data_IF_076700011157
#
_entry.id   IF_076700011157
#
_cell.length_a   1.000
_cell.length_b   1.000
_cell.length_c   1.000
_cell.angle_alpha   90.00
_cell.angle_beta   90.00
_cell.angle_gamma   90.00
#
_symmetry.space_group_name_H-M   'P 1'
#
loop_
_entity.id
_entity.type
_entity.pdbx_description
1 polymer ?
#
# COMPACT_ATOMS: atom_id res chain seq x y z
N UNK A 1 48.56 -38.58 9.14
CA UNK A 1 47.25 -37.58 10.37
C UNK A 1 46.25 -37.33 9.47
N UNK A 2 45.02 -38.54 9.98
CA UNK A 2 43.70 -38.87 9.40
C UNK A 2 43.06 -38.08 9.84
N UNK A 3 42.35 -37.01 9.52
CA UNK A 3 41.25 -36.02 9.84
C UNK A 3 40.22 -36.81 9.43
N UNK A 4 39.68 -36.90 10.70
CA UNK A 4 38.34 -37.86 10.74
C UNK A 4 37.28 -36.98 10.09
N UNK A 5 36.66 -38.32 8.24
CA UNK A 5 35.82 -37.43 7.99
C UNK A 5 34.19 -36.97 8.98
N UNK A 6 34.14 -37.93 10.13
CA UNK A 6 33.01 -36.37 11.04
C UNK A 6 33.26 -35.35 11.36
N UNK A 7 34.91 -34.74 11.63
CA UNK A 7 34.85 -33.65 11.44
C UNK A 7 34.38 -32.56 10.73
N UNK A 8 34.69 -32.99 9.40
CA UNK A 8 34.31 -32.36 8.14
C UNK A 8 32.73 -32.19 8.03
N UNK A 9 32.08 -33.54 8.23
CA UNK A 9 30.41 -33.65 7.74
C UNK A 9 30.07 -32.48 8.67
N UNK A 10 30.56 -32.30 10.27
CA UNK A 10 30.08 -31.68 11.35
C UNK A 10 30.17 -30.29 11.08
N UNK A 11 31.37 -30.07 10.36
CA UNK A 11 31.77 -28.77 9.94
C UNK A 11 30.84 -27.88 9.13
N UNK A 12 30.50 -28.76 8.13
CA UNK A 12 29.73 -28.62 6.98
C UNK A 12 28.35 -28.43 7.27
N UNK A 13 27.94 -29.05 7.92
CA UNK A 13 26.72 -28.91 8.86
C UNK A 13 26.35 -27.61 9.37
N UNK A 14 27.15 -27.38 10.34
CA UNK A 14 26.97 -26.15 11.17
C UNK A 14 27.50 -24.40 10.46
N UNK A 15 28.51 -24.98 9.47
CA UNK A 15 28.35 -23.77 8.68
C UNK A 15 26.74 -23.52 7.54
N UNK A 16 26.38 -24.60 6.85
CA UNK A 16 25.16 -24.46 6.36
C UNK A 16 23.79 -23.72 7.13
N UNK A 17 23.57 -24.05 8.97
CA UNK A 17 22.86 -24.17 9.30
C UNK A 17 22.96 -22.17 9.44
N UNK A 18 24.48 -22.02 9.80
CA UNK A 18 25.09 -20.97 10.29
C UNK A 18 24.57 -19.68 8.75
N UNK A 19 24.84 -20.31 7.81
CA UNK A 19 24.62 -19.22 6.74
C UNK A 19 23.03 -19.23 6.57
N UNK A 20 22.27 -20.15 6.81
CA UNK A 20 20.86 -20.32 6.51
C UNK A 20 20.33 -19.02 7.71
N UNK A 21 20.71 -19.27 8.83
CA UNK A 21 20.32 -18.16 9.52
C UNK A 21 20.91 -16.66 10.10
N UNK A 22 21.85 -15.86 9.12
CA UNK A 22 22.63 -15.21 8.69
C UNK A 22 21.46 -14.77 7.34
N UNK A 23 21.16 -15.59 6.47
CA UNK A 23 20.41 -14.86 5.28
C UNK A 23 18.39 -14.32 6.00
N UNK A 24 18.16 -15.38 6.49
CA UNK A 24 17.05 -15.34 7.40
C UNK A 24 16.93 -13.95 8.48
N UNK A 25 18.18 -13.65 8.78
CA UNK A 25 18.44 -12.42 9.81
C UNK A 25 18.25 -11.32 8.87
N UNK A 26 19.44 -11.33 7.95
CA UNK A 26 19.41 -10.14 6.75
C UNK A 26 17.68 -9.82 6.00
N UNK A 27 16.87 -10.85 5.82
CA UNK A 27 15.91 -11.04 5.04
C UNK A 27 15.11 -10.02 6.20
N UNK A 28 14.71 -10.37 6.90
CA UNK A 28 13.67 -10.04 8.66
C UNK A 28 14.60 -8.22 8.73
N UNK A 29 15.74 -8.04 8.79
CA UNK A 29 16.10 -6.65 8.90
C UNK A 29 15.83 -5.63 7.41
N UNK A 30 16.40 -6.81 5.93
CA UNK A 30 15.51 -5.58 4.98
C UNK A 30 13.93 -5.52 4.58
N UNK A 31 13.23 -6.31 5.18
CA UNK A 31 12.16 -6.12 5.35
C UNK A 31 11.26 -5.01 5.92
N UNK A 32 11.92 -5.43 7.76
CA UNK A 32 11.70 -4.31 8.51
C UNK A 32 12.02 -2.79 7.84
N UNK A 33 13.31 -2.63 7.23
CA UNK A 33 13.84 -1.41 6.62
C UNK A 33 12.51 -1.23 5.67
N UNK A 34 12.50 -1.59 4.64
CA UNK A 34 11.46 -1.24 3.57
C UNK A 34 9.73 -0.76 4.37
N UNK A 35 9.73 -0.95 5.51
CA UNK A 35 8.59 -0.88 6.27
C UNK A 35 8.51 0.71 6.96
N UNK A 36 9.57 0.98 7.38
CA UNK A 36 10.33 2.16 7.41
C UNK A 36 10.31 3.26 6.31
N UNK A 37 11.16 2.87 5.19
CA UNK A 37 10.84 3.72 3.93
C UNK A 37 9.87 4.00 3.56
N UNK A 38 8.22 3.36 3.68
CA UNK A 38 7.17 3.97 2.91
C UNK A 38 6.62 4.75 4.18
N UNK A 39 6.75 4.11 5.48
CA UNK A 39 6.07 5.55 6.38
C UNK A 39 7.08 6.59 6.05
N UNK A 40 8.04 6.86 5.77
CA UNK A 40 8.78 8.43 5.79
C UNK A 40 8.19 9.05 4.30
N UNK A 41 8.23 8.41 3.41
CA UNK A 41 7.77 8.81 2.36
C UNK A 41 6.14 9.32 2.14
N UNK A 42 5.07 8.62 2.93
CA UNK A 42 3.96 9.30 2.91
C UNK A 42 4.34 10.49 3.81
N UNK A 43 4.75 10.59 5.05
CA UNK A 43 5.30 11.77 6.07
C UNK A 43 5.73 12.77 5.18
N UNK A 44 6.54 12.62 4.10
CA UNK A 44 7.00 13.92 3.27
C UNK A 44 5.90 14.31 2.36
N UNK A 45 4.80 13.38 1.55
CA UNK A 45 4.49 13.64 0.77
C UNK A 45 3.11 14.14 1.46
N UNK A 46 2.64 14.38 2.80
CA UNK A 46 1.69 14.18 3.43
C UNK A 46 2.12 16.22 4.01
N UNK A 47 3.51 16.24 4.11
CA UNK A 47 4.34 17.61 4.50
C UNK A 47 4.23 18.24 3.60
N UNK A 48 3.84 18.22 1.92
CA UNK A 48 4.30 18.42 1.31
C UNK A 48 2.63 19.13 0.36
N UNK A 49 1.76 18.37 0.86
CA UNK A 49 0.53 18.60 0.62
C UNK A 49 0.29 19.82 1.71
N UNK A 50 0.40 19.69 2.92
CA UNK A 50 0.17 20.92 4.17
C UNK A 50 1.11 22.10 3.89
N UNK A 51 2.28 22.32 3.00
CA UNK A 51 2.66 23.03 2.93
C UNK A 51 2.44 23.52 1.34
N UNK A 52 1.32 23.36 0.47
CA UNK A 52 0.91 23.73 -0.16
C UNK A 52 -1.00 24.28 0.36
N UNK A 53 -1.15 23.52 1.81
CA UNK A 53 -2.29 24.24 2.31
C UNK A 53 -2.03 24.91 3.23
N UNK A 54 -1.08 25.75 3.25
CA UNK A 54 -0.72 26.95 4.18
C UNK A 54 -2.00 28.20 3.78
N UNK A 55 -3.07 28.12 4.55
CA UNK A 55 -3.96 29.04 3.78
C UNK A 55 -3.10 30.54 4.38
N UNK A 56 -3.35 31.39 3.60
CA UNK A 56 -2.78 32.88 3.42
C UNK A 56 -3.82 32.93 4.28
N UNK A 57 -3.71 33.62 5.49
CA UNK A 57 -4.99 34.16 6.45
C UNK A 57 -5.10 35.25 6.18
N UNK A 58 -5.61 35.26 5.15
CA UNK A 58 -6.79 36.68 4.40
C UNK A 58 -8.14 36.19 4.25
N UNK A 59 -8.86 36.23 5.48
CA UNK A 59 -10.53 36.15 5.27
C UNK A 59 -10.89 36.84 3.91
N UNK A 60 -11.57 35.93 3.21
CA UNK A 60 -12.80 36.70 2.52
C UNK A 60 -13.96 36.10 3.14
N UNK A 61 -15.22 37.12 3.90
CA UNK A 61 -16.46 36.83 4.24
C UNK A 61 -16.90 35.72 3.51
N UNK A 62 -17.48 34.54 3.89
CA UNK A 62 -18.01 33.07 3.20
C UNK A 62 -19.59 33.91 3.04
N UNK A 63 -20.25 34.08 1.58
CA UNK A 63 -21.50 34.04 1.33
C UNK A 63 -21.77 32.59 2.10
N UNK A 64 -23.32 32.67 2.42
CA UNK A 64 -23.65 31.75 3.28
C UNK A 64 -24.35 30.61 2.11
N UNK A 65 -23.40 29.74 1.69
CA UNK A 65 -23.88 28.96 0.72
C UNK A 65 -25.12 27.99 1.36
N UNK A 66 -26.14 28.53 0.99
CA UNK A 66 -27.28 27.17 1.08
C UNK A 66 -27.16 26.01 -0.03
N UNK A 67 -26.71 24.51 1.23
CA UNK A 67 -27.03 23.89 0.13
C UNK A 67 -28.23 23.48 -1.00
N UNK A 68 -27.21 23.47 -2.05
CA UNK A 68 -28.15 23.38 -3.20
C UNK A 68 -28.52 21.45 -2.78
N UNK A 69 -30.14 21.48 -3.42
CA UNK A 69 -30.45 20.02 -2.85
C UNK A 69 -29.92 18.47 -3.65
N UNK A 70 -29.80 19.68 -4.47
CA UNK A 70 -29.15 18.77 -6.34
C UNK A 70 -27.79 17.84 -5.70
N UNK A 71 -27.13 18.88 -5.07
CA UNK A 71 -25.61 17.87 -4.71
C UNK A 71 -25.46 17.02 -3.90
N UNK A 72 -26.66 16.92 -2.84
CA UNK A 72 -27.27 15.64 -2.03
C UNK A 72 -27.72 14.66 -2.59
N UNK A 73 -28.18 14.81 -3.77
CA UNK A 73 -28.24 13.23 -4.57
C UNK A 73 -27.59 12.86 -5.41
N UNK A 74 -26.50 13.51 -5.55
CA UNK A 74 -24.89 13.15 -6.16
C UNK A 74 -24.48 12.16 -5.29
N UNK A 75 -24.10 13.16 -4.12
CA UNK A 75 -23.38 11.61 -2.98
C UNK A 75 -24.18 10.57 -2.65
N UNK A 76 -25.46 10.83 -3.06
CA UNK A 76 -26.55 9.49 -2.91
C UNK A 76 -26.40 8.64 -3.59
N UNK A 77 -25.90 8.98 -5.22
CA UNK A 77 -26.03 7.84 -5.96
C UNK A 77 -24.41 7.40 -5.92
N UNK A 78 -23.74 7.79 -4.93
CA UNK A 78 -22.05 7.56 -4.92
C UNK A 78 -22.07 6.11 -4.13
N UNK A 79 -23.22 5.68 -3.58
CA UNK A 79 -23.98 4.56 -3.00
C UNK A 79 -24.21 3.66 -3.74
N UNK A 80 -24.05 3.34 -4.41
CA UNK A 80 -24.84 2.29 -5.84
C UNK A 80 -23.52 1.50 -6.07
N UNK A 81 -23.84 0.00 -6.29
CA UNK A 81 -22.30 -0.67 -6.63
C UNK A 81 -22.33 -0.22 -8.05
N UNK A 82 -21.12 -0.53 -8.54
CA UNK A 82 -20.68 0.32 -9.63
C UNK A 82 -20.04 -0.93 -10.32
N UNK A 83 -20.39 -1.06 -11.63
CA UNK A 83 -19.15 -1.92 -12.45
C UNK A 83 -18.22 -1.52 -12.52
N UNK A 84 -17.22 -2.60 -12.52
CA UNK A 84 -15.82 -2.74 -13.01
C UNK A 84 -15.72 -2.28 -14.34
N UNK A 85 -14.88 -1.26 -14.38
CA UNK A 85 -14.50 -0.72 -15.75
C UNK A 85 -13.50 -2.01 -16.34
N UNK A 86 -13.00 -1.47 -17.99
CA UNK A 86 -12.70 -3.10 -18.25
C UNK A 86 -11.12 -2.53 -17.72
N UNK A 87 -10.59 -1.62 -17.82
CA UNK A 87 -9.40 -1.66 -16.89
C UNK A 87 -9.13 -2.09 -15.18
N UNK A 88 -10.70 -2.58 -14.83
CA UNK A 88 -10.40 -2.58 -13.23
C UNK A 88 -10.49 -4.21 -12.84
N UNK A 89 -9.56 -4.96 -12.30
CA UNK A 89 -10.19 -6.31 -11.89
C UNK A 89 -10.34 -6.31 -10.19
N UNK A 90 -11.50 -7.37 -9.77
CA UNK A 90 -11.43 -8.14 -8.78
C UNK A 90 -10.64 -8.39 -8.48
N UNK A 91 -9.60 -8.25 -7.24
CA UNK A 91 -8.67 -9.62 -6.64
C UNK A 91 -8.39 -9.67 -5.28
N UNK A 92 -9.27 -10.46 -4.92
CA UNK A 92 -9.27 -10.90 -3.14
C UNK A 92 -10.24 -9.94 -2.64
N UNK A 93 -10.95 -9.47 -3.28
CA UNK A 93 -12.47 -8.34 -2.57
C UNK A 93 -12.02 -6.92 -2.58
N UNK A 94 -10.52 -6.52 -3.54
CA UNK A 94 -10.24 -5.35 -3.41
C UNK A 94 -10.04 -5.01 -5.07
N UNK A 95 -10.32 -3.46 -6.03
CA UNK A 95 -10.32 -3.57 -6.67
C UNK A 95 -9.21 -2.97 -7.33
N UNK A 96 -8.32 -3.71 -7.99
CA UNK A 96 -6.95 -3.62 -9.04
C UNK A 96 -7.48 -2.67 -9.94
N UNK A 97 -6.51 -1.68 -10.29
CA UNK A 97 -6.52 -1.03 -11.60
C UNK A 97 -5.11 -1.44 -12.29
N UNK A 98 -5.56 -1.89 -13.65
CA UNK A 98 -4.22 -2.48 -14.70
C UNK A 98 -4.08 -1.68 -15.89
N UNK A 99 -3.34 -0.87 -15.55
CA UNK A 99 -2.74 0.23 -16.97
C UNK A 99 -1.71 -0.49 -17.31
N UNK A 100 -1.77 -1.67 -18.41
CA UNK A 100 -0.86 -1.86 -19.48
C UNK A 100 -0.08 -2.80 -18.10
N UNK A 101 1.19 -2.34 -17.74
CA UNK A 101 2.11 -3.01 -17.15
C UNK A 101 2.06 -3.00 -15.47
N UNK A 102 1.52 -1.91 -15.16
CA UNK A 102 1.67 -1.84 -13.77
C UNK A 102 0.32 -1.81 -13.06
N UNK A 103 0.05 -2.45 -11.74
CA UNK A 103 -1.23 -2.75 -11.46
C UNK A 103 -1.13 -1.47 -9.69
N UNK A 104 -2.48 -0.86 -9.86
CA UNK A 104 -2.70 -0.13 -8.81
C UNK A 104 -3.86 -0.48 -7.82
N UNK A 105 -3.84 -0.63 -6.38
CA UNK A 105 -4.83 -0.86 -5.89
C UNK A 105 -5.22 0.91 -5.27
N UNK A 106 -6.63 0.36 -5.76
CA UNK A 106 -7.53 1.82 -5.74
C UNK A 106 -8.29 1.90 -4.38
N UNK A 107 -8.08 0.65 -3.29
CA UNK A 107 -8.83 0.35 -2.11
C UNK A 107 -10.05 0.47 -2.12
N UNK A 108 -10.99 0.34 -3.27
CA UNK A 108 -12.19 0.06 -2.94
C UNK A 108 -12.66 -1.33 -3.09
N UNK A 109 -13.43 -1.86 -2.50
CA UNK A 109 -13.89 -3.02 -2.27
C UNK A 109 -14.85 -3.61 -3.47
N UNK A 110 -14.28 -4.93 -3.45
CA UNK A 110 -15.31 -5.28 -4.91
C UNK A 110 -16.09 -6.95 -4.51
N UNK A 111 -16.92 -7.22 -5.09
CA UNK A 111 -17.58 -8.77 -4.65
C UNK A 111 -17.87 -9.22 -6.56
N UNK A 112 -16.93 -9.60 -7.00
CA UNK A 112 -17.83 -10.30 -7.88
C UNK A 112 -16.91 -9.48 -9.67
N UNK A 113 -17.97 -8.97 -10.27
CA UNK A 113 -17.93 -8.05 -11.39
C UNK A 113 -18.27 -6.14 -10.76
N UNK A 114 -19.12 -6.02 -9.09
CA UNK A 114 -19.18 -5.02 -9.10
C UNK A 114 -18.11 -4.43 -7.49
N UNK A 115 -18.02 -3.22 -8.09
CA UNK A 115 -17.62 -2.42 -6.41
C UNK A 115 -19.05 -2.15 -5.27
N UNK A 116 -18.14 -1.84 -4.50
CA UNK A 116 -19.21 -2.51 -3.35
C UNK A 116 -18.53 -1.11 -2.15
N UNK A 117 -19.37 -0.06 -1.83
CA UNK A 117 -19.27 0.80 -0.75
C UNK A 117 -18.84 0.22 0.43
#
# INVERSE_FOLDING_TARGET
MSTDRSEVFWGVFWANIAATALCALAFAIFSAIQSYRETQQINALVKSITTMAAPSVSSPSMPYFSPDPRIASEAAQAKRPRRLASNQRCASGVVILVDGSSYTQTGERCSGSFIVP
#
